data_IF_860626656594
#
_entry.id   IF_860626656594
#
_cell.length_a   1.000
_cell.length_b   1.000
_cell.length_c   1.000
_cell.angle_alpha   90.00
_cell.angle_beta   90.00
_cell.angle_gamma   90.00
#
_symmetry.space_group_name_H-M   'P 1'
#
loop_
_entity.id
_entity.type
_entity.pdbx_description
1 polymer ?
#
# COMPACT_ATOMS: atom_id res chain seq x y z
N UNK A 1 8.74 6.65 -1.41
CA UNK A 1 8.12 7.65 -0.40
C UNK A 1 9.10 8.29 0.59
N UNK A 2 8.89 9.20 0.76
CA UNK A 2 9.76 10.37 1.79
C UNK A 2 8.59 11.41 2.29
N UNK A 3 8.90 11.91 3.48
CA UNK A 3 7.73 12.65 4.38
C UNK A 3 8.57 13.66 5.06
N UNK A 4 8.96 14.89 4.59
CA UNK A 4 9.59 15.56 5.51
C UNK A 4 8.53 16.77 6.33
N UNK A 5 8.61 16.60 7.43
CA UNK A 5 7.49 16.93 8.38
C UNK A 5 8.28 17.83 9.86
N UNK A 6 8.18 19.35 9.68
CA UNK A 6 8.64 19.84 11.15
C UNK A 6 8.33 19.50 12.44
N UNK A 7 9.45 19.44 13.08
CA UNK A 7 9.40 19.02 14.50
C UNK A 7 8.73 20.80 15.37
N UNK A 8 8.57 20.50 16.74
CA UNK A 8 7.94 21.49 17.59
C UNK A 8 9.08 22.69 17.53
N UNK A 9 10.05 23.02 16.60
CA UNK A 9 11.42 24.21 16.66
C UNK A 9 11.12 24.56 15.07
N UNK A 10 11.07 24.01 14.46
CA UNK A 10 11.08 24.34 12.87
C UNK A 10 11.57 23.17 12.12
N UNK A 11 12.33 22.54 12.97
CA UNK A 11 13.61 21.61 11.91
C UNK A 11 12.37 20.56 11.40
N UNK A 12 12.73 20.25 9.69
CA UNK A 12 12.83 19.24 9.06
C UNK A 12 13.05 18.23 9.04
N UNK A 13 12.25 16.91 8.92
CA UNK A 13 13.06 15.29 9.21
C UNK A 13 11.89 14.35 8.43
N UNK A 14 12.64 13.43 7.58
CA UNK A 14 12.31 12.45 7.09
C UNK A 14 11.43 11.49 8.06
N UNK A 15 10.55 11.34 7.92
CA UNK A 15 9.59 10.37 9.06
C UNK A 15 9.16 9.32 8.53
N UNK A 16 9.39 8.65 7.40
CA UNK A 16 9.29 7.37 6.67
C UNK A 16 10.61 6.97 6.53
N UNK A 17 10.70 5.18 7.09
CA UNK A 17 11.42 4.52 6.58
C UNK A 17 11.34 3.99 4.76
N UNK A 18 12.19 4.65 4.13
CA UNK A 18 12.55 4.32 2.86
C UNK A 18 13.96 3.68 2.23
N UNK A 19 13.99 3.54 0.88
CA UNK A 19 14.95 2.90 0.15
C UNK A 19 15.69 4.10 -0.43
N UNK A 20 17.18 4.42 -0.56
CA UNK A 20 18.09 5.50 -1.10
C UNK A 20 18.12 5.42 -2.56
N UNK A 21 17.09 4.42 -2.80
CA UNK A 21 17.27 4.34 -4.23
C UNK A 21 16.45 3.14 -5.48
N UNK A 22 16.21 3.77 -6.53
CA UNK A 22 15.51 2.77 -7.25
C UNK A 22 16.34 1.07 -7.04
N UNK A 23 17.14 1.24 -7.67
CA UNK A 23 18.14 -0.38 -7.17
C UNK A 23 17.85 -1.12 -5.64
N UNK A 24 17.59 -0.08 -4.62
CA UNK A 24 17.56 -0.49 -3.40
C UNK A 24 15.95 -1.06 -3.20
N UNK A 25 15.12 -0.74 -3.77
CA UNK A 25 13.64 -0.82 -4.27
C UNK A 25 13.51 -2.22 -4.55
N UNK A 26 14.31 -2.62 -5.63
CA UNK A 26 14.29 -4.24 -6.39
C UNK A 26 14.82 -4.98 -5.92
N UNK A 27 16.00 -4.70 -5.06
CA UNK A 27 17.21 -5.90 -4.48
C UNK A 27 17.09 -5.97 -3.28
N UNK A 28 16.28 -5.09 -2.24
CA UNK A 28 16.09 -5.61 -0.58
C UNK A 28 14.81 -6.24 -0.29
N UNK A 29 14.67 -7.01 0.59
CA UNK A 29 13.58 -7.44 1.26
C UNK A 29 12.55 -6.39 1.51
N UNK A 30 10.94 -6.44 2.02
CA UNK A 30 10.06 -6.13 2.85
C UNK A 30 9.65 -4.79 1.31
N UNK A 31 8.47 -4.19 2.00
CA UNK A 31 7.44 -3.38 1.22
C UNK A 31 7.55 -2.15 1.95
N UNK A 32 8.82 -1.28 2.05
CA UNK A 32 8.40 -0.14 3.03
C UNK A 32 7.76 0.91 1.62
N UNK A 33 6.58 1.38 1.87
CA UNK A 33 6.01 2.52 1.88
C UNK A 33 5.06 2.18 0.56
N UNK A 34 4.88 0.95 -0.17
CA UNK A 34 3.91 0.64 -1.56
C UNK A 34 2.96 0.40 -1.00
N UNK A 35 2.21 1.01 -2.35
CA UNK A 35 0.37 0.53 -2.49
C UNK A 35 0.91 -1.04 -2.49
N UNK A 36 -0.41 -1.75 -1.39
CA UNK A 36 -0.30 -3.01 -1.54
C UNK A 36 -2.11 -3.32 -1.96
N UNK A 37 -1.87 -3.94 -3.03
CA UNK A 37 -3.15 -4.44 -3.83
C UNK A 37 -3.03 -5.82 -4.56
N UNK A 38 -3.85 -6.54 -5.28
CA UNK A 38 -5.79 -6.72 -4.91
C UNK A 38 -5.85 -6.93 -3.55
N UNK A 39 -5.28 -7.65 -2.75
CA UNK A 39 -5.62 -8.11 -1.56
C UNK A 39 -4.24 -7.80 -0.54
N UNK A 40 -4.53 -6.85 -0.30
CA UNK A 40 -3.88 -6.71 1.54
C UNK A 40 -3.48 -8.06 2.52
N UNK A 41 -2.45 -7.91 3.04
CA UNK A 41 -2.34 -9.16 3.84
C UNK A 41 -2.33 -10.74 3.58
N UNK A 42 -2.92 -11.86 3.97
CA UNK A 42 -2.93 -13.14 3.59
C UNK A 42 -4.25 -13.73 3.30
N UNK A 43 -4.30 -14.11 1.90
CA UNK A 43 -5.60 -15.06 2.01
C UNK A 43 -4.99 -16.82 1.93
N UNK A 44 -5.70 -17.29 2.69
CA UNK A 44 -5.06 -18.57 3.60
C UNK A 44 -5.87 -19.84 2.65
N UNK A 45 -4.61 -20.83 2.51
CA UNK A 45 -4.86 -21.87 1.11
C UNK A 45 -4.41 -21.39 -0.07
N UNK A 46 -3.93 -20.32 -0.17
CA UNK A 46 -3.58 -19.20 -1.57
C UNK A 46 -5.20 -19.30 -2.69
N UNK A 47 -5.97 -19.44 -2.13
CA UNK A 47 -7.17 -19.56 -2.73
C UNK A 47 -8.63 -18.93 -2.19
N UNK A 48 -9.56 -18.25 -2.96
CA UNK A 48 -10.70 -18.10 -2.68
C UNK A 48 -12.40 -18.56 -3.76
N UNK A 49 -13.00 -18.76 -3.11
CA UNK A 49 -13.92 -18.41 -4.08
C UNK A 49 -15.62 -17.49 -4.13
N UNK A 50 -15.61 -16.91 -5.54
CA UNK A 50 -16.45 -15.64 -5.45
C UNK A 50 -17.17 -16.62 -7.06
N UNK A 51 -18.50 -16.16 -6.52
CA UNK A 51 -19.49 -16.64 -7.21
C UNK A 51 -19.67 -17.89 -7.87
N UNK A 52 -19.03 -19.10 -7.25
CA UNK A 52 -19.28 -20.37 -7.32
C UNK A 52 -17.88 -21.00 -8.11
N UNK A 53 -17.13 -19.81 -8.61
CA UNK A 53 -15.55 -20.00 -9.23
C UNK A 53 -14.68 -19.94 -8.06
N UNK A 54 -13.74 -21.19 -7.94
CA UNK A 54 -12.43 -21.15 -7.04
C UNK A 54 -11.46 -20.49 -7.82
N UNK A 55 -10.44 -19.54 -7.46
CA UNK A 55 -9.67 -18.79 -7.94
C UNK A 55 -8.24 -19.42 -7.13
N UNK A 56 -7.62 -19.71 -7.98
CA UNK A 56 -5.92 -20.21 -7.08
C UNK A 56 -5.24 -18.96 -7.16
N UNK A 57 -4.04 -18.40 -5.97
CA UNK A 57 -3.36 -17.43 -6.60
C UNK A 57 -1.53 -18.17 -6.11
N UNK A 58 -0.81 -17.39 -6.20
CA UNK A 58 0.25 -18.43 -6.21
C UNK A 58 0.84 -18.18 -4.43
N UNK A 59 1.52 -19.15 -4.26
CA UNK A 59 1.83 -19.57 -2.91
C UNK A 59 3.38 -18.67 -2.45
N UNK A 60 3.71 -17.55 -1.74
CA UNK A 60 4.39 -16.93 -1.64
C UNK A 60 4.84 -16.58 -0.17
N UNK A 61 3.83 -17.23 0.65
CA UNK A 61 4.06 -17.26 2.39
C UNK A 61 3.99 -18.24 3.28
N UNK A 62 4.72 -18.84 3.43
CA UNK A 62 5.00 -20.28 4.38
C UNK A 62 4.53 -21.64 2.99
N UNK A 63 4.84 -21.36 1.87
CA UNK A 63 4.45 -21.96 0.81
C UNK A 63 3.19 -22.58 0.90
N UNK A 64 2.17 -22.16 1.54
CA UNK A 64 0.78 -22.54 1.77
C UNK A 64 -0.42 -21.32 1.33
N UNK A 65 -0.04 -20.16 1.92
CA UNK A 65 -0.24 -19.29 1.93
C UNK A 65 -0.46 -17.84 0.50
N UNK A 66 -1.46 -16.57 -0.03
CA UNK A 66 -0.81 -15.88 -0.89
C UNK A 66 -0.79 -14.70 0.35
N UNK A 67 0.82 -13.79 -0.11
CA UNK A 67 1.03 -12.86 0.89
C UNK A 67 0.95 -10.93 -0.12
N UNK A 68 -0.10 -10.30 -0.04
CA UNK A 68 0.48 -9.64 -0.58
C UNK A 68 -0.33 -9.72 -2.06
N UNK A 69 -0.66 -9.79 -2.04
CA UNK A 69 -1.22 -10.98 -3.74
C UNK A 69 0.09 -10.52 -4.84
N UNK A 70 1.29 -11.47 -3.96
CA UNK A 70 2.79 -11.53 -4.41
C UNK A 70 2.36 -12.90 -5.49
N UNK A 71 3.80 -13.21 -5.98
CA UNK A 71 4.86 -12.47 -5.88
C UNK A 71 4.89 -10.80 -7.10
N UNK A 72 4.03 -11.16 -8.15
CA UNK A 72 3.99 -10.02 -8.83
C UNK A 72 3.61 -8.39 -8.22
N UNK A 73 4.38 -8.07 -6.91
CA UNK A 73 3.93 -6.74 -6.59
C UNK A 73 3.12 -5.58 -7.16
N UNK A 74 2.45 -4.49 -6.97
CA UNK A 74 2.31 -3.49 -7.21
C UNK A 74 3.51 -2.64 -7.17
N UNK A 75 4.11 -2.59 -6.26
CA UNK A 75 5.75 -2.22 -6.04
C UNK A 75 6.80 -2.05 -7.25
N UNK A 76 6.24 -3.35 -8.53
CA UNK A 76 7.37 -3.37 -8.99
C UNK A 76 6.43 -3.30 -10.73
N UNK A 77 5.53 -2.59 -10.95
CA UNK A 77 4.94 -2.08 -11.72
C UNK A 77 5.31 -0.95 -12.15
N UNK A 78 5.01 -0.25 -13.41
CA UNK A 78 5.16 1.29 -13.39
C UNK A 78 4.01 1.45 -13.70
N UNK A 79 3.60 2.82 -12.67
CA UNK A 79 1.80 3.24 -12.83
C UNK A 79 2.72 4.78 -13.18
N UNK A 80 1.17 4.81 -14.11
CA UNK A 80 1.05 6.61 -14.48
C UNK A 80 0.70 7.75 -13.49
N UNK A 81 1.60 8.52 -13.65
CA UNK A 81 1.24 9.67 -12.33
C UNK A 81 1.06 10.65 -12.53
N UNK A 82 0.06 11.51 -12.06
CA UNK A 82 -0.51 12.84 -12.06
C UNK A 82 -0.34 13.67 -10.88
N UNK A 83 0.02 15.17 -10.82
CA UNK A 83 -0.27 16.12 -9.69
C UNK A 83 -0.99 16.91 -10.00
N UNK A 84 -1.44 17.37 -9.01
CA UNK A 84 -2.27 18.64 -9.17
C UNK A 84 -2.57 19.64 -7.21
N UNK A 85 -2.50 20.58 -7.57
CA UNK A 85 -3.25 21.36 -6.57
C UNK A 85 -4.81 22.02 -6.22
N UNK A 86 -4.94 20.92 -5.13
CA UNK A 86 -6.51 21.15 -4.86
C UNK A 86 -6.91 21.57 -3.32
N UNK A 87 -8.46 21.69 -3.33
CA UNK A 87 -8.40 22.82 -2.07
C UNK A 87 -7.91 21.71 -0.76
N UNK A 88 -7.67 20.76 -0.73
CA UNK A 88 -7.31 19.79 0.49
C UNK A 88 -5.34 20.40 0.65
N UNK A 89 -4.95 20.32 -0.63
CA UNK A 89 -3.47 20.58 -0.95
C UNK A 89 -2.89 19.92 -2.27
N UNK A 90 -2.13 19.74 -1.76
CA UNK A 90 -1.05 19.16 -3.22
C UNK A 90 -1.58 18.04 -2.92
N UNK A 91 -2.01 17.18 -4.27
CA UNK A 91 -2.44 15.78 -4.69
C UNK A 91 -1.68 15.36 -5.59
N UNK A 92 -0.83 13.98 -5.37
CA UNK A 92 -0.13 12.62 -6.68
C UNK A 92 -1.31 11.69 -6.49
N UNK A 93 -1.75 11.69 -8.04
CA UNK A 93 -2.10 10.29 -8.08
C UNK A 93 -2.07 9.77 -8.71
N UNK A 94 -1.44 8.29 -8.62
CA UNK A 94 -0.98 7.46 -9.03
C UNK A 94 -1.98 6.24 -9.72
N UNK A 95 -2.04 6.02 -11.33
CA UNK A 95 -2.92 5.25 -12.05
C UNK A 95 -1.91 3.77 -12.74
N UNK A 96 -2.82 2.60 -12.31
CA UNK A 96 -2.63 1.23 -13.20
C UNK A 96 -3.84 0.76 -13.61
N UNK A 97 -3.41 -0.01 -14.63
CA UNK A 97 -4.57 -0.59 -15.32
C UNK A 97 -4.13 -2.13 -15.16
N UNK A 98 -5.05 -3.24 -14.77
CA UNK A 98 -4.60 -4.76 -14.72
C UNK A 98 -5.80 -5.36 -15.53
N UNK A 99 -5.05 -6.59 -15.95
CA UNK A 99 -6.30 -7.20 -17.18
C UNK A 99 -6.78 -8.55 -16.74
N UNK A 100 -7.79 -8.50 -16.79
CA UNK A 100 -8.37 -9.96 -15.83
C UNK A 100 -7.21 -11.36 -15.80
N UNK A 101 -7.12 -11.44 -14.57
CA UNK A 101 -6.32 -13.19 -13.97
C UNK A 101 -4.88 -12.34 -13.91
N UNK A 102 -4.60 -10.90 -13.66
CA UNK A 102 -3.51 -10.58 -13.27
C UNK A 102 -3.08 -11.09 -11.42
N UNK A 103 -2.41 -11.32 -11.26
CA UNK A 103 -1.97 -12.33 -9.65
C UNK A 103 -2.90 -13.19 -9.46
N UNK A 104 -3.96 -13.94 -10.43
CA UNK A 104 -4.66 -14.63 -10.21
C UNK A 104 -6.46 -13.97 -9.69
N UNK A 105 -6.52 -12.83 -9.82
CA UNK A 105 -7.79 -12.14 -9.35
C UNK A 105 -8.68 -12.03 -11.11
N UNK A 106 -9.56 -12.51 -10.46
CA UNK A 106 -10.58 -12.08 -11.60
C UNK A 106 -10.72 -10.37 -12.31
N UNK A 107 -11.10 -10.32 -13.70
CA UNK A 107 -11.88 -9.05 -13.84
C UNK A 107 -10.77 -7.76 -14.36
N UNK A 108 -10.85 -7.07 -15.43
CA UNK A 108 -9.86 -6.05 -15.55
C UNK A 108 -9.79 -4.61 -14.59
N UNK A 109 -9.15 -4.54 -14.13
CA UNK A 109 -8.98 -3.24 -12.92
C UNK A 109 -8.18 -2.06 -13.49
N UNK A 110 -9.43 -0.82 -13.06
CA UNK A 110 -8.65 0.49 -13.13
C UNK A 110 -8.50 1.03 -11.76
N UNK A 111 -7.22 1.13 -11.52
CA UNK A 111 -6.72 1.51 -9.87
C UNK A 111 -6.33 2.75 -9.73
N UNK A 112 -7.10 3.40 -8.51
CA UNK A 112 -5.54 4.66 -8.44
C UNK A 112 -5.54 4.53 -6.94
N UNK A 113 -4.19 4.98 -6.58
CA UNK A 113 -4.21 5.36 -5.14
C UNK A 113 -3.95 7.27 -5.46
N UNK A 114 -4.13 7.91 -4.75
CA UNK A 114 -4.02 9.25 -4.23
C UNK A 114 -3.37 9.55 -3.15
N UNK A 115 -2.42 10.38 -3.27
CA UNK A 115 -1.42 10.86 -1.87
C UNK A 115 -1.62 12.35 -1.76
N UNK A 116 -2.48 12.82 -1.06
CA UNK A 116 -3.10 14.06 -0.56
C UNK A 116 -2.42 14.67 0.95
N UNK A 117 -1.18 15.93 0.23
CA UNK A 117 -0.72 16.31 1.62
C UNK A 117 -1.30 17.67 2.09
N UNK A 118 -1.55 17.40 3.41
CA UNK A 118 -2.49 18.87 3.52
C UNK A 118 -1.88 19.72 4.69
N UNK A 119 -2.30 21.22 4.35
CA UNK A 119 -1.61 22.14 5.11
C UNK A 119 -1.32 22.09 6.73
N UNK A 120 -2.14 21.18 7.63
CA UNK A 120 -2.38 20.54 8.45
C UNK A 120 -1.52 19.40 8.93
N UNK A 121 -0.33 19.21 8.28
CA UNK A 121 0.18 18.11 7.88
C UNK A 121 -0.42 16.46 8.26
N UNK A 122 -1.40 16.70 7.69
CA UNK A 122 -1.93 15.18 7.27
C UNK A 122 -1.89 14.62 6.24
N UNK A 123 -1.12 13.41 6.42
CA UNK A 123 -1.08 12.55 4.66
C UNK A 123 -2.08 11.76 4.28
N UNK A 124 -3.39 11.78 3.72
CA UNK A 124 -4.34 11.42 2.92
C UNK A 124 -4.37 10.41 2.28
N UNK A 125 -4.44 9.36 1.78
CA UNK A 125 -4.36 8.23 1.14
C UNK A 125 -5.67 7.99 0.61
N UNK A 126 -6.10 7.77 -0.77
CA UNK A 126 -7.35 7.71 -1.30
C UNK A 126 -6.98 5.90 -2.20
N UNK A 127 -7.76 5.46 -2.20
CA UNK A 127 -8.14 4.44 -3.36
C UNK A 127 -9.26 4.36 -3.89
N UNK A 128 -9.23 3.87 -5.22
CA UNK A 128 -10.06 3.35 -6.10
C UNK A 128 -9.95 2.87 -7.24
N UNK A 129 -10.67 2.06 -7.09
CA UNK A 129 -10.70 0.55 -8.29
C UNK A 129 -12.42 0.63 -8.89
N UNK A 130 -12.24 0.65 -10.52
CA UNK A 130 -13.28 0.31 -11.02
C UNK A 130 -12.84 -1.27 -11.96
N UNK A 131 -13.43 -2.49 -11.69
CA UNK A 131 -13.58 -3.39 -12.34
C UNK A 131 -14.68 -3.78 -13.75
N UNK A 132 -14.72 -4.25 -14.24
CA UNK A 132 -15.28 -5.08 -15.47
C UNK A 132 -16.04 -6.47 -15.04
N UNK A 133 -15.80 -7.07 -13.96
CA UNK A 133 -16.11 -8.33 -13.20
C UNK A 133 -16.08 -7.94 -11.54
N UNK A 134 -17.15 -8.88 -11.23
CA UNK A 134 -16.64 -9.34 -9.25
C UNK A 134 -15.41 -9.69 -9.00
N UNK A 135 -14.82 -9.34 -8.52
CA UNK A 135 -13.24 -9.49 -7.74
C UNK A 135 -13.42 -8.58 -6.26
N UNK A 136 -11.66 -9.04 -5.80
CA UNK A 136 -11.69 -8.79 -4.60
C UNK A 136 -10.75 -7.70 -4.78
N UNK A 137 -11.16 -6.57 -3.60
CA UNK A 137 -10.56 -5.78 -3.61
C UNK A 137 -10.32 -4.89 -1.67
N UNK A 138 -8.87 -5.17 -1.53
CA UNK A 138 -8.37 -4.77 -0.12
C UNK A 138 -7.13 -4.41 -0.18
N UNK A 139 -7.01 -2.50 -0.20
CA UNK A 139 -5.78 -2.30 -0.34
C UNK A 139 -5.07 -1.80 0.79
N UNK A 140 -4.27 -1.53 0.85
CA UNK A 140 -3.54 -0.72 2.10
C UNK A 140 -2.25 -0.22 1.63
N UNK A 141 -1.39 0.48 2.72
CA UNK A 141 0.23 1.07 2.67
C UNK A 141 0.87 0.66 3.41
N UNK A 142 2.07 0.02 2.93
CA UNK A 142 2.76 -0.37 3.73
C UNK A 142 3.87 0.94 4.35
N UNK A 143 3.28 1.21 4.39
CA UNK A 143 4.34 2.95 5.26
C UNK A 143 5.02 2.00 6.84
N UNK A 144 5.97 2.56 7.00
CA UNK A 144 6.54 2.46 8.25
C UNK A 144 7.01 3.94 8.79
N UNK A 145 5.98 4.55 9.84
CA UNK A 145 6.57 5.77 10.40
C UNK A 145 7.32 6.02 11.62
N UNK A 146 8.07 6.95 11.82
CA UNK A 146 9.07 7.36 12.97
C UNK A 146 8.94 8.44 13.32
N UNK A 147 7.64 9.09 14.06
CA UNK A 147 7.51 10.30 13.95
C UNK A 147 8.77 11.47 14.71
N UNK A 148 9.62 10.33 15.88
CA UNK A 148 10.99 11.16 15.62
C UNK A 148 12.22 11.53 14.50
N UNK A 149 11.10 11.31 13.51
CA UNK A 149 12.16 11.15 12.15
C UNK A 149 12.97 9.78 12.02
N UNK A 150 13.43 9.15 10.76
CA UNK A 150 13.50 7.35 10.37
C UNK A 150 14.91 7.04 11.28
N UNK A 151 15.65 8.17 11.32
CA UNK A 151 17.63 7.88 12.04
C UNK A 151 17.39 8.11 13.39
N UNK A 152 16.01 8.22 14.06
CA UNK A 152 16.25 8.41 15.50
C UNK A 152 15.93 7.33 16.52
N UNK A 153 16.12 6.45 15.98
CA UNK A 153 16.00 4.98 16.92
C UNK A 153 14.70 4.52 16.89
N UNK A 154 14.49 3.83 17.82
CA UNK A 154 13.43 2.91 17.86
C UNK A 154 11.87 4.06 17.96
N UNK A 155 10.80 3.34 17.07
CA UNK A 155 9.75 3.76 17.04
C UNK A 155 8.54 3.44 17.76
N UNK A 156 9.14 2.36 18.90
CA UNK A 156 8.09 1.52 19.42
C UNK A 156 6.68 2.22 20.66
N UNK A 157 7.59 3.66 20.89
CA UNK A 157 6.76 4.77 21.83
C UNK A 157 5.70 5.45 21.81
N UNK A 158 5.76 5.19 19.70
CA UNK A 158 4.78 6.42 18.96
C UNK A 158 3.14 5.60 19.93
N UNK A 159 2.35 6.08 19.57
CA UNK A 159 0.97 6.10 20.18
C UNK A 159 0.09 5.65 18.56
N UNK A 160 -0.35 5.14 18.35
CA UNK A 160 -1.11 4.58 17.32
C UNK A 160 -2.84 4.51 18.13
N UNK A 161 -3.75 5.41 17.02
CA UNK A 161 -5.20 5.75 17.43
C UNK A 161 -5.63 5.13 15.96
N UNK A 162 -6.68 4.14 16.12
CA UNK A 162 -7.36 3.59 14.82
C UNK A 162 -8.84 3.80 14.78
N UNK A 163 -9.74 3.96 13.98
CA UNK A 163 -11.06 4.45 14.20
C UNK A 163 -11.91 3.07 14.05
N UNK A 164 -11.54 1.61 14.58
CA UNK A 164 -12.33 0.60 14.26
C UNK A 164 -12.59 -0.58 15.87
N UNK A 165 -13.84 -0.60 15.28
CA UNK A 165 -14.76 -1.37 16.26
C UNK A 165 -14.11 -2.84 16.22
N UNK A 166 -13.50 -3.18 15.29
CA UNK A 166 -12.66 -4.96 15.29
C UNK A 166 -11.64 -5.02 14.49
N UNK A 167 -10.76 -5.88 14.59
CA UNK A 167 -9.71 -6.30 13.87
C UNK A 167 -9.74 -7.87 13.62
N UNK A 168 -8.89 -8.58 12.16
CA UNK A 168 -8.88 -9.70 11.87
C UNK A 168 -7.83 -10.39 12.66
N UNK A 169 -8.15 -11.07 13.96
CA UNK A 169 -7.27 -11.93 14.30
C UNK A 169 -6.91 -12.71 13.78
N UNK A 170 -5.65 -13.41 13.75
CA UNK A 170 -4.66 -14.13 13.40
C UNK A 170 -4.75 -15.95 14.24
N UNK A 171 -5.39 -16.71 13.65
CA UNK A 171 -5.00 -18.04 14.31
C UNK A 171 -3.29 -18.57 14.60
#
# INVERSE_FOLDING_TARGET
LTMSVPDKNGQFDDVILGYDSVDSIQTQPGHPGEPVGRNANRIGGAKFTLNGVTYELAKNSAEVNNLHSGPDYYRDRIWDAEVEETALGTTITFGLHRPDGDQGYPGNADITVSYTLTPDNCLKLDYHMVSDADTIANFTNHVYFNLGGYKSGSALDQKVWIDADYFTATD
#
